data_IF_732948617311
#
_entry.id   IF_732948617311
#
_cell.length_a   1.000
_cell.length_b   1.000
_cell.length_c   1.000
_cell.angle_alpha   90.00
_cell.angle_beta   90.00
_cell.angle_gamma   90.00
#
_symmetry.space_group_name_H-M   'P 1'
#
loop_
_entity.id
_entity.type
_entity.pdbx_description
1 polymer ?
#
# COMPACT_ATOMS: atom_id res chain seq x y z
N UNK A 1 1.37 15.26 5.53
CA UNK A 1 0.85 13.91 5.24
C UNK A 1 -0.46 14.01 6.08
N UNK A 2 -1.81 12.98 5.62
CA UNK A 2 -2.71 12.66 6.39
C UNK A 2 -2.40 11.78 7.35
N UNK A 3 -2.15 11.79 8.73
CA UNK A 3 -1.58 11.01 10.03
C UNK A 3 -2.29 9.68 9.50
N UNK A 4 -3.51 10.05 9.45
CA UNK A 4 -4.40 8.58 9.41
C UNK A 4 -3.85 7.52 8.29
N UNK A 5 -3.62 8.04 7.26
CA UNK A 5 -2.89 6.52 6.22
C UNK A 5 -1.75 5.95 6.77
N UNK A 6 -1.08 7.02 7.10
CA UNK A 6 -0.02 6.05 7.63
C UNK A 6 -0.04 5.70 8.87
N UNK A 7 -0.54 5.84 10.16
CA UNK A 7 -0.88 5.13 11.10
C UNK A 7 -1.76 3.82 10.84
N UNK A 8 -2.74 3.86 10.15
CA UNK A 8 -3.24 2.43 9.45
C UNK A 8 -2.53 1.54 8.85
N UNK A 9 -1.34 1.99 7.72
CA UNK A 9 -0.71 1.09 7.51
C UNK A 9 0.52 0.24 8.23
N UNK A 10 0.81 1.65 9.13
CA UNK A 10 1.74 0.92 10.08
C UNK A 10 1.33 0.02 11.24
N UNK A 11 -0.04 0.35 11.81
CA UNK A 11 -0.48 -0.48 12.50
C UNK A 11 -0.78 -1.95 11.79
N UNK A 12 -1.51 -1.72 10.66
CA UNK A 12 -1.21 -3.16 9.87
C UNK A 12 -0.39 -4.02 9.48
N UNK A 13 0.91 -3.35 9.80
CA UNK A 13 2.02 -3.90 9.55
C UNK A 13 2.64 -4.29 10.83
N UNK A 14 2.48 -3.76 11.99
CA UNK A 14 2.89 -4.18 13.22
C UNK A 14 1.93 -5.18 13.30
N UNK A 15 0.35 -5.40 13.25
CA UNK A 15 -0.25 -6.37 13.65
C UNK A 15 0.17 -7.89 13.20
N UNK A 16 0.57 -7.94 11.85
CA UNK A 16 0.97 -9.07 10.75
C UNK A 16 2.56 -9.42 11.60
N UNK A 17 3.20 -8.45 11.64
CA UNK A 17 4.55 -8.68 12.67
C UNK A 17 4.31 -9.13 14.11
N UNK A 18 3.44 -9.08 14.56
CA UNK A 18 2.79 -9.56 16.12
C UNK A 18 2.12 -10.96 15.48
N UNK A 19 1.56 -11.14 14.65
CA UNK A 19 1.40 -12.77 14.41
C UNK A 19 2.17 -13.56 13.59
N UNK A 20 3.21 -13.06 13.48
CA UNK A 20 4.22 -13.96 13.07
C UNK A 20 4.60 -13.90 11.39
N UNK A 21 3.84 -13.51 10.42
CA UNK A 21 3.59 -13.33 9.50
C UNK A 21 4.42 -12.59 8.03
N UNK A 22 5.10 -11.75 9.15
CA UNK A 22 6.11 -11.32 8.23
C UNK A 22 7.81 -11.57 8.11
N UNK A 23 7.99 -11.71 6.93
CA UNK A 23 9.15 -12.09 6.73
C UNK A 23 10.08 -11.48 5.77
N UNK A 24 11.41 -11.09 5.57
CA UNK A 24 12.20 -10.77 4.66
C UNK A 24 11.93 -11.79 3.32
N UNK A 25 11.07 -11.29 2.35
CA UNK A 25 10.93 -11.76 0.55
C UNK A 25 12.34 -11.61 0.24
N UNK A 26 12.38 -12.86 -1.04
CA UNK A 26 13.20 -12.79 -2.20
C UNK A 26 13.39 -11.90 -2.84
N UNK A 27 14.53 -10.76 -2.98
CA UNK A 27 14.07 -9.77 -4.05
C UNK A 27 15.13 -10.26 -5.19
N UNK A 28 14.21 -9.67 -6.64
CA UNK A 28 13.50 -9.16 -6.56
C UNK A 28 12.04 -9.76 -6.42
N UNK A 29 11.22 -8.58 -5.92
CA UNK A 29 9.87 -9.03 -5.13
C UNK A 29 9.16 -9.46 -6.79
N UNK A 30 8.71 -10.61 -6.58
CA UNK A 30 7.21 -11.26 -8.03
C UNK A 30 6.42 -10.18 -7.80
N UNK A 31 6.05 -9.54 -8.91
CA UNK A 31 4.86 -8.37 -8.28
C UNK A 31 4.46 -8.64 -10.28
N UNK A 32 3.36 -8.80 -10.50
CA UNK A 32 2.03 -8.16 -11.62
C UNK A 32 1.80 -7.15 -11.77
N UNK A 33 2.32 -6.45 -12.65
CA UNK A 33 1.85 -5.40 -12.63
C UNK A 33 0.29 -5.00 -13.34
N UNK A 34 -0.28 -5.95 -13.87
CA UNK A 34 -1.72 -6.00 -14.39
C UNK A 34 -2.84 -5.73 -13.29
N UNK A 35 -2.26 -6.27 -11.71
CA UNK A 35 -3.16 -6.30 -10.71
C UNK A 35 -3.35 -4.82 -10.42
N UNK A 36 -2.40 -4.28 -10.25
CA UNK A 36 -2.53 -2.95 -10.00
C UNK A 36 -2.95 -1.51 -10.70
N UNK A 37 -2.96 -2.09 -12.32
CA UNK A 37 -3.55 -1.48 -13.46
C UNK A 37 -5.27 -1.46 -13.32
N UNK A 38 -5.61 -3.15 -13.05
CA UNK A 38 -6.98 -3.60 -13.13
C UNK A 38 -7.36 -2.90 -11.93
N UNK A 39 -7.38 -2.97 -11.03
CA UNK A 39 -7.70 -2.50 -9.64
C UNK A 39 -8.05 -1.02 -9.56
N UNK A 40 -7.17 -0.19 -10.65
CA UNK A 40 -7.55 1.42 -10.82
C UNK A 40 -8.34 1.48 -11.35
N UNK A 41 -8.48 0.48 -12.55
CA UNK A 41 -9.72 0.65 -13.56
C UNK A 41 -11.20 0.41 -13.26
N UNK A 42 -10.93 -0.97 -12.45
CA UNK A 42 -12.51 -1.15 -11.32
C UNK A 42 -12.74 -0.32 -10.62
N UNK A 43 -11.94 0.62 -10.05
CA UNK A 43 -12.35 2.06 -8.95
C UNK A 43 -12.67 2.86 -9.94
N UNK A 44 -12.08 3.43 -10.69
CA UNK A 44 -12.87 4.12 -11.62
C UNK A 44 -13.92 3.79 -11.87
N UNK A 45 -14.85 2.80 -12.57
CA UNK A 45 -15.75 1.99 -13.15
C UNK A 45 -16.78 1.89 -11.80
N UNK A 46 -16.49 1.96 -10.78
CA UNK A 46 -16.88 1.84 -9.73
C UNK A 46 -17.41 3.45 -9.34
N UNK A 47 -16.34 4.52 -9.68
CA UNK A 47 -16.80 5.92 -9.10
C UNK A 47 -18.01 6.44 -10.31
N UNK A 48 -17.54 5.97 -11.78
CA UNK A 48 -18.37 6.47 -12.09
C UNK A 48 -19.77 5.39 -12.56
N UNK A 49 -19.93 4.65 -12.14
CA UNK A 49 -21.39 3.89 -11.89
C UNK A 49 -21.92 4.70 -10.75
N UNK A 50 -21.44 5.03 -9.65
CA UNK A 50 -21.98 5.64 -8.00
C UNK A 50 -22.58 7.16 -8.46
N UNK A 51 -21.29 8.32 -9.03
CA UNK A 51 -21.64 9.37 -9.13
C UNK A 51 -21.99 9.63 -10.76
N UNK A 52 -21.65 9.16 -11.70
CA UNK A 52 -21.49 9.75 -12.60
C UNK A 52 -22.98 10.01 -13.62
N UNK A 53 -23.57 9.52 -13.47
CA UNK A 53 -24.85 10.09 -13.44
C UNK A 53 -25.57 11.48 -12.77
N UNK A 54 -25.14 11.58 -11.46
CA UNK A 54 -25.82 12.39 -10.70
C UNK A 54 -24.90 13.39 -10.57
N UNK A 55 -23.88 13.17 -10.48
CA UNK A 55 -22.58 14.26 -10.25
C UNK A 55 -21.36 14.24 -10.92
N UNK A 56 -21.61 14.05 -12.25
CA UNK A 56 -20.31 13.93 -13.34
C UNK A 56 -19.27 14.49 -12.90
N UNK A 57 -18.84 15.70 -12.44
CA UNK A 57 -18.10 16.75 -12.14
C UNK A 57 -17.44 16.49 -11.00
N UNK A 58 -18.05 15.48 -9.87
CA UNK A 58 -17.09 15.13 -8.52
C UNK A 58 -16.95 13.94 -9.05
N UNK A 59 -17.06 12.90 -10.12
CA UNK A 59 -17.03 11.90 -10.80
C UNK A 59 -15.69 11.99 -11.07
N UNK A 60 -15.48 12.91 -11.56
CA UNK A 60 -14.07 13.05 -12.71
C UNK A 60 -13.05 13.70 -11.52
N UNK A 61 -13.26 14.28 -10.79
CA UNK A 61 -12.73 15.15 -9.31
C UNK A 61 -11.90 13.85 -8.47
N UNK A 62 -13.01 13.01 -8.01
CA UNK A 62 -12.55 11.32 -7.73
C UNK A 62 -11.14 10.71 -8.83
N UNK A 63 -11.73 10.76 -9.38
CA UNK A 63 -10.80 9.87 -11.19
C UNK A 63 -9.74 10.68 -10.89
N UNK A 64 -9.56 11.73 -10.97
CA UNK A 64 -8.39 12.57 -11.24
C UNK A 64 -7.51 12.86 -9.71
N UNK A 65 -8.02 12.35 -8.74
CA UNK A 65 -7.44 12.50 -7.69
C UNK A 65 -6.77 10.76 -7.58
N UNK A 66 -7.66 9.56 -7.23
CA UNK A 66 -6.74 8.54 -7.54
C UNK A 66 -5.89 8.19 -8.73
N UNK A 67 -6.10 9.19 -9.75
CA UNK A 67 -4.87 8.70 -10.99
C UNK A 67 -3.85 9.38 -11.03
N UNK A 68 -3.60 10.76 -10.20
CA UNK A 68 -2.54 11.50 -10.21
C UNK A 68 -2.03 11.87 -8.67
N UNK A 69 -2.73 11.76 -7.79
CA UNK A 69 -2.50 11.95 -6.15
C UNK A 69 -2.35 10.75 -5.40
N UNK A 70 -2.52 9.46 -5.81
CA UNK A 70 -2.91 8.16 -5.44
C UNK A 70 -2.36 7.40 -6.00
N UNK A 71 -1.64 6.00 -5.61
CA UNK A 71 -0.93 4.88 -6.47
C UNK A 71 -1.84 4.08 -5.31
N UNK A 72 -2.35 2.78 -6.35
CA UNK A 72 -2.73 1.77 -5.69
C UNK A 72 -1.42 0.98 -5.35
N UNK A 73 -1.20 0.31 -3.96
CA UNK A 73 0.27 -0.23 -3.39
C UNK A 73 -0.46 -1.14 -2.21
N UNK A 74 0.03 -1.92 -1.67
CA UNK A 74 0.16 -3.16 -0.66
C UNK A 74 0.34 -2.78 0.69
N UNK A 75 -0.85 -2.81 1.81
CA UNK A 75 -0.75 -2.86 2.61
C UNK A 75 -0.25 -3.50 3.38
N UNK A 76 -0.12 -4.91 3.14
CA UNK A 76 1.17 -5.60 3.21
C UNK A 76 2.18 -5.81 2.30
N UNK A 77 3.35 -5.12 2.55
CA UNK A 77 4.48 -4.73 1.68
C UNK A 77 5.01 -6.18 1.15
N UNK A 78 5.33 -6.32 -0.28
CA UNK A 78 5.98 -7.62 -0.76
C UNK A 78 7.25 -7.93 -0.37
N UNK A 79 7.76 -6.92 -0.21
CA UNK A 79 8.92 -7.29 0.63
C UNK A 79 8.92 -7.61 2.44
N UNK A 80 7.72 -7.52 2.27
CA UNK A 80 7.94 -8.51 4.49
C UNK A 80 6.92 -9.30 3.77
N UNK A 81 7.11 -10.19 2.79
CA UNK A 81 6.04 -11.40 2.45
C UNK A 81 4.78 -11.21 1.95
N UNK A 82 4.18 -10.01 1.62
CA UNK A 82 3.00 -9.92 1.25
C UNK A 82 2.18 -10.27 0.32
N UNK A 83 0.90 -11.00 -0.10
CA UNK A 83 0.46 -11.29 -1.07
C UNK A 83 0.50 -10.10 -2.54
N UNK A 84 0.47 -10.44 -3.82
CA UNK A 84 0.22 -9.65 -4.52
C UNK A 84 -1.22 -10.28 -5.08
N UNK A 85 -2.13 -9.41 -4.54
CA UNK A 85 -3.58 -9.24 -4.76
C UNK A 85 -4.22 -8.15 -4.72
N UNK A 86 -5.50 -8.08 -5.53
CA UNK A 86 -6.27 -6.97 -5.12
C UNK A 86 -6.61 -6.91 -3.63
N UNK A 87 -6.58 -7.98 -2.94
CA UNK A 87 -7.62 -7.79 -1.28
C UNK A 87 -6.28 -7.16 -0.81
N UNK A 88 -4.88 -7.01 -0.89
CA UNK A 88 -4.02 -6.54 -0.55
C UNK A 88 -3.84 -4.67 -0.88
N UNK A 89 -4.38 -4.31 -1.59
CA UNK A 89 -4.47 -2.97 -2.51
C UNK A 89 -5.39 -2.14 -1.78
N UNK A 90 -4.85 -0.81 -1.08
CA UNK A 90 -5.44 0.47 -1.40
C UNK A 90 -4.82 1.24 -2.40
N UNK A 91 -5.68 2.64 -2.18
CA UNK A 91 -5.10 3.73 -2.41
C UNK A 91 -4.25 4.06 -1.74
N UNK A 92 -3.01 4.68 -1.49
CA UNK A 92 -2.18 5.51 -0.41
C UNK A 92 -2.11 6.79 -1.45
N UNK A 93 -1.64 8.00 -0.54
CA UNK A 93 -0.84 8.92 -0.89
C UNK A 93 0.60 8.23 -1.36
N UNK A 94 0.84 9.08 -2.45
CA UNK A 94 2.38 8.27 -2.98
C UNK A 94 3.27 9.05 -2.22
N UNK A 95 3.26 9.78 -1.48
CA UNK A 95 4.45 10.44 -0.40
C UNK A 95 4.23 9.26 0.48
N UNK A 96 3.36 9.20 1.22
CA UNK A 96 3.09 8.13 2.93
C UNK A 96 4.20 6.74 2.03
N UNK A 97 3.39 6.49 0.51
CA UNK A 97 3.85 4.92 0.06
C UNK A 97 5.58 5.16 0.06
N UNK A 98 5.83 6.01 -0.29
CA UNK A 98 7.59 6.07 -0.57
C UNK A 98 8.07 6.01 0.77
N UNK A 99 7.70 6.87 1.63
CA UNK A 99 7.94 7.16 3.06
C UNK A 99 8.18 5.61 3.66
N UNK A 100 7.62 5.14 4.12
CA UNK A 100 7.41 3.87 4.46
C UNK A 100 7.74 2.80 4.19
N UNK A 101 7.59 2.61 2.82
CA UNK A 101 8.31 0.80 2.12
C UNK A 101 9.56 1.22 1.26
N UNK A 102 10.10 2.51 1.53
CA UNK A 102 11.53 2.65 0.42
C UNK A 102 12.35 3.52 1.76
N UNK A 103 12.04 4.44 2.64
CA UNK A 103 12.91 5.43 3.58
C UNK A 103 12.64 4.38 4.86
N UNK A 104 12.12 4.06 5.05
CA UNK A 104 11.74 3.55 6.85
C UNK A 104 12.37 1.65 6.94
N UNK A 105 11.23 0.91 5.86
CA UNK A 105 11.44 -0.49 5.99
C UNK A 105 12.99 -0.75 5.11
N UNK A 106 12.80 -0.62 3.90
CA UNK A 106 13.61 -0.64 2.93
C UNK A 106 15.18 -0.66 3.84
N UNK A 107 15.82 0.13 4.15
CA UNK A 107 17.14 0.03 4.75
C UNK A 107 17.46 -1.22 5.98
N UNK A 108 16.25 -0.69 6.87
CA UNK A 108 16.81 -1.91 7.89
C UNK A 108 16.47 -3.22 7.64
N UNK A 109 15.46 -3.60 6.35
CA UNK A 109 15.36 -5.17 5.89
C UNK A 109 16.70 -5.49 4.89
N UNK A 110 17.41 -4.13 4.59
CA UNK A 110 17.98 -4.91 2.84
C UNK A 110 19.14 -5.99 3.32
N UNK A 111 20.01 -5.85 3.77
CA UNK A 111 21.03 -6.72 4.76
C UNK A 111 20.97 -8.14 5.43
N UNK A 112 19.19 -7.61 5.52
CA UNK A 112 18.97 -9.29 6.68
C UNK A 112 19.11 -10.44 5.52
N UNK A 113 18.96 -12.23 5.31
CA UNK A 113 18.50 -13.28 4.64
C UNK A 113 17.14 -13.23 4.57
N UNK A 114 16.82 -13.68 3.59
CA UNK A 114 15.54 -14.53 2.87
C UNK A 114 15.17 -15.02 4.28
N UNK A 115 13.92 -15.05 4.21
CA UNK A 115 13.19 -15.77 4.99
C UNK A 115 13.13 -15.33 6.31
N UNK A 116 14.03 -14.34 6.95
CA UNK A 116 14.24 -13.51 8.33
C UNK A 116 12.73 -12.62 8.65
N UNK A 117 11.95 -13.36 10.14
CA UNK A 117 11.51 -13.48 10.66
C UNK A 117 11.47 -11.50 10.82
N UNK A 118 10.22 -10.87 10.77
CA UNK A 118 10.29 -9.23 11.20
C UNK A 118 9.24 -8.94 11.83
N UNK A 119 9.50 -8.23 12.94
CA UNK A 119 8.61 -7.99 14.01
C UNK A 119 8.58 -6.31 13.50
N UNK A 120 7.43 -5.46 13.28
CA UNK A 120 7.18 -3.88 13.27
C UNK A 120 7.29 -3.64 15.15
N UNK A 121 8.07 -2.15 14.77
CA UNK A 121 7.41 -1.54 16.06
C UNK A 121 7.66 -0.08 15.47
N UNK A 122 6.20 0.26 16.22
CA UNK A 122 5.80 1.94 15.70
C UNK A 122 6.66 2.76 17.07
N UNK A 123 7.35 3.58 16.62
CA UNK A 123 8.03 4.71 17.90
C UNK A 123 7.27 6.12 17.26
N UNK A 124 5.93 6.63 17.41
CA UNK A 124 5.94 7.86 17.23
C UNK A 124 6.61 8.67 18.33
N UNK A 125 8.08 9.16 17.88
CA UNK A 125 8.77 10.02 18.70
C UNK A 125 7.78 10.86 19.58
N UNK A 126 8.74 10.93 21.51
CA UNK A 126 8.21 11.96 22.38
C UNK A 126 8.52 13.23 21.73
#
# INVERSE_FOLDING_TARGET
MPKNYFERKAKKLKELGDQGLLYKAQNPVSRDPNITKQYRQDMIKRIWKQYGKGNPVFAKKLIKRITSDMQPDHVWELQLGGPDTVKNLKFLDTFTNWHIGVKQIRPQIRDLPTGTKIKIKIDMGG
#
